data_IF_486232753546
#
_entry.id   IF_486232753546
#
_cell.length_a   1.000
_cell.length_b   1.000
_cell.length_c   1.000
_cell.angle_alpha   90.00
_cell.angle_beta   90.00
_cell.angle_gamma   90.00
#
_symmetry.space_group_name_H-M   'P 1'
#
loop_
_entity.id
_entity.type
_entity.pdbx_description
1 polymer ?
#
# COMPACT_ATOMS: atom_id res chain seq x y z
N UNK A 1 -60.85 0.87 35.21
CA UNK A 1 -59.95 -0.55 35.11
C UNK A 1 -58.54 0.06 35.48
N UNK A 2 -58.01 -0.63 36.91
CA UNK A 2 -56.93 0.06 37.58
C UNK A 2 -55.98 -1.67 37.48
N UNK A 3 -54.90 -1.50 36.64
CA UNK A 3 -53.69 -2.12 36.49
C UNK A 3 -53.18 -1.65 37.33
N UNK A 4 -52.84 -2.03 38.87
CA UNK A 4 -51.42 -1.75 40.15
C UNK A 4 -51.28 -3.34 40.56
N UNK A 5 -49.91 -3.07 40.68
CA UNK A 5 -49.33 -4.31 41.29
C UNK A 5 -49.68 -4.94 42.27
N UNK A 6 -50.18 -6.57 41.97
CA UNK A 6 -50.62 -7.75 43.10
C UNK A 6 -49.78 -7.63 44.50
N UNK A 7 -48.65 -7.00 44.61
CA UNK A 7 -47.69 -7.26 46.31
C UNK A 7 -47.97 -5.75 46.52
N UNK A 8 -48.62 -5.15 47.31
CA UNK A 8 -48.41 -3.62 48.10
C UNK A 8 -46.71 -3.79 48.84
N UNK A 9 -45.92 -3.05 48.37
CA UNK A 9 -44.31 -2.95 49.20
C UNK A 9 -43.52 -3.83 48.35
N UNK A 10 -43.75 -4.27 47.44
CA UNK A 10 -42.51 -4.76 46.21
C UNK A 10 -42.11 -3.28 45.42
N UNK A 11 -41.12 -2.61 45.95
CA UNK A 11 -40.44 -1.62 44.83
C UNK A 11 -40.11 -2.38 43.72
N UNK A 12 -40.71 -2.29 42.28
CA UNK A 12 -40.24 -3.01 41.50
C UNK A 12 -38.13 -2.78 41.87
N UNK A 13 -37.00 -3.58 41.32
CA UNK A 13 -35.61 -3.69 41.51
C UNK A 13 -36.05 -2.89 39.78
N UNK A 14 -35.79 -1.36 40.12
CA UNK A 14 -35.38 -0.94 38.87
C UNK A 14 -33.65 -1.16 38.08
N UNK A 15 -33.43 -2.23 37.94
CA UNK A 15 -32.55 -2.56 37.63
C UNK A 15 -31.36 -1.57 36.91
N UNK A 16 -30.12 -0.73 36.82
CA UNK A 16 -29.47 0.06 36.58
C UNK A 16 -29.81 -0.02 35.26
N UNK A 17 -29.92 0.46 34.28
CA UNK A 17 -30.59 0.48 32.67
C UNK A 17 -28.71 0.24 32.50
N UNK A 18 -28.26 -0.60 32.24
CA UNK A 18 -26.96 -0.18 31.04
C UNK A 18 -26.57 0.60 30.14
N UNK A 19 -26.29 1.84 30.82
CA UNK A 19 -25.97 2.96 29.89
C UNK A 19 -24.43 2.95 29.61
N UNK A 20 -24.15 2.15 28.19
CA UNK A 20 -22.48 2.09 27.94
C UNK A 20 -22.14 3.39 28.62
N UNK A 21 -20.79 2.94 29.70
CA UNK A 21 -20.19 4.57 29.51
C UNK A 21 -19.93 5.26 28.18
N UNK A 22 -19.91 7.03 28.42
CA UNK A 22 -19.73 7.99 26.96
C UNK A 22 -17.94 7.65 26.35
N UNK A 23 -17.25 6.92 27.65
CA UNK A 23 -16.43 6.85 27.06
C UNK A 23 -16.45 6.11 25.88
N UNK A 24 -16.99 4.80 26.26
CA UNK A 24 -17.06 3.55 25.54
C UNK A 24 -17.31 4.13 24.12
N UNK A 25 -18.74 5.06 23.98
CA UNK A 25 -18.68 5.43 22.76
C UNK A 25 -18.06 6.25 22.01
N UNK A 26 -17.16 7.00 22.73
CA UNK A 26 -16.25 8.12 21.74
C UNK A 26 -15.07 7.12 21.27
N UNK A 27 -14.81 5.91 21.64
CA UNK A 27 -14.02 4.96 21.50
C UNK A 27 -14.22 4.24 20.07
N UNK A 28 -15.82 3.45 20.33
CA UNK A 28 -16.45 2.81 18.69
C UNK A 28 -16.43 4.33 17.88
N UNK A 29 -16.84 5.56 18.37
CA UNK A 29 -16.87 6.40 16.79
C UNK A 29 -14.98 6.35 16.56
N UNK A 30 -14.26 6.29 17.52
CA UNK A 30 -12.66 6.89 17.32
C UNK A 30 -12.06 5.54 16.25
N UNK A 31 -12.94 4.00 16.13
CA UNK A 31 -12.41 3.28 15.61
C UNK A 31 -13.16 2.79 14.13
N UNK A 32 -14.52 3.32 14.18
CA UNK A 32 -15.34 3.44 13.06
C UNK A 32 -14.22 4.22 11.86
N UNK A 33 -14.13 6.11 12.42
CA UNK A 33 -13.47 6.89 11.60
C UNK A 33 -12.16 6.71 11.38
N UNK A 34 -11.57 5.71 12.17
CA UNK A 34 -10.20 4.98 11.63
C UNK A 34 -10.31 3.98 10.47
N UNK A 35 -11.52 2.91 10.58
CA UNK A 35 -11.85 2.21 9.74
C UNK A 35 -12.41 2.68 8.70
N UNK A 36 -12.85 3.66 8.31
CA UNK A 36 -13.51 4.12 7.48
C UNK A 36 -12.31 5.47 6.59
N UNK A 37 -11.47 5.48 7.29
CA UNK A 37 -10.39 6.33 6.86
C UNK A 37 -9.32 5.19 5.96
N UNK A 38 -8.88 3.87 6.98
CA UNK A 38 -8.42 2.95 5.97
C UNK A 38 -8.72 2.05 4.58
N UNK A 39 -10.39 2.48 4.84
CA UNK A 39 -11.35 1.90 3.52
C UNK A 39 -11.31 2.52 2.40
N UNK A 40 -11.33 4.23 2.70
CA UNK A 40 -11.23 4.96 1.87
C UNK A 40 -9.80 5.40 1.33
N UNK A 41 -8.98 5.49 2.26
CA UNK A 41 -7.73 5.20 1.69
C UNK A 41 -7.05 4.21 0.60
N UNK A 42 -7.81 2.88 0.92
CA UNK A 42 -7.52 1.86 0.11
C UNK A 42 -8.44 1.73 -1.17
N UNK A 43 -9.56 2.25 -1.26
CA UNK A 43 -10.10 2.96 -2.18
C UNK A 43 -9.36 3.51 -3.60
N UNK A 44 -9.15 4.94 -2.41
CA UNK A 44 -7.96 5.63 -3.43
C UNK A 44 -7.24 5.60 -4.10
N UNK A 45 -6.28 4.55 -3.53
CA UNK A 45 -4.90 4.31 -4.23
C UNK A 45 -5.15 2.74 -5.28
N UNK A 46 -6.42 2.67 -5.84
CA UNK A 46 -6.93 2.10 -7.22
C UNK A 46 -7.65 2.62 -8.05
N UNK A 47 -7.86 3.58 -8.14
CA UNK A 47 -8.40 4.61 -9.07
C UNK A 47 -8.31 6.13 -8.75
N UNK A 48 -7.28 6.29 -9.31
CA UNK A 48 -6.65 7.64 -9.55
C UNK A 48 -7.22 8.65 -10.01
N UNK A 49 -7.44 10.12 -10.43
CA UNK A 49 -8.30 11.19 -10.96
C UNK A 49 -7.53 11.44 -12.51
N UNK A 50 -6.94 10.58 -12.66
CA UNK A 50 -5.87 10.33 -13.58
C UNK A 50 -6.40 9.81 -14.88
N UNK A 51 -7.89 9.10 -14.52
CA UNK A 51 -8.55 8.45 -15.99
C UNK A 51 -9.09 9.58 -16.44
N UNK A 52 -9.12 10.56 -15.98
CA UNK A 52 -9.86 11.90 -16.99
C UNK A 52 -8.45 12.50 -17.58
N UNK A 53 -7.93 12.39 -17.46
CA UNK A 53 -6.83 13.50 -18.14
C UNK A 53 -5.98 12.63 -19.05
N UNK A 54 -6.57 11.13 -19.58
CA UNK A 54 -6.10 10.64 -20.87
C UNK A 54 -4.89 9.85 -20.31
N UNK A 55 -4.67 9.63 -19.04
CA UNK A 55 -3.18 8.63 -18.61
C UNK A 55 -3.39 7.59 -18.75
N UNK A 56 -2.85 6.18 -18.80
CA UNK A 56 -2.81 5.05 -18.28
C UNK A 56 -1.76 4.56 -17.33
N UNK A 57 -1.83 3.71 -16.44
CA UNK A 57 -1.29 3.20 -15.66
C UNK A 57 -1.23 1.72 -16.00
N UNK A 58 0.13 1.62 -15.91
CA UNK A 58 0.54 -0.14 -15.82
C UNK A 58 1.45 -0.71 -15.06
N UNK A 59 0.97 -2.21 -14.50
CA UNK A 59 2.16 -2.56 -13.35
C UNK A 59 3.71 -2.86 -14.12
N UNK A 60 4.85 -2.78 -13.75
CA UNK A 60 5.75 -3.07 -13.61
C UNK A 60 6.45 -4.31 -13.04
N UNK A 61 7.56 -4.82 -13.65
CA UNK A 61 7.84 -6.22 -13.14
C UNK A 61 8.77 -5.61 -12.00
N UNK A 62 9.14 -6.11 -11.05
CA UNK A 62 10.38 -6.04 -9.86
C UNK A 62 11.04 -7.59 -10.19
N UNK A 63 12.49 -7.24 -11.10
CA UNK A 63 13.06 -8.33 -11.52
C UNK A 63 14.29 -8.84 -10.58
N UNK A 64 14.75 -7.55 -9.27
CA UNK A 64 15.92 -7.90 -8.41
C UNK A 64 16.03 -6.71 -7.44
N UNK A 65 17.15 -6.92 -6.81
CA UNK A 65 17.25 -5.98 -5.64
C UNK A 65 18.47 -5.67 -5.20
N UNK A 66 19.20 -4.86 -5.21
CA UNK A 66 20.65 -4.37 -4.28
C UNK A 66 20.75 -3.41 -3.19
N UNK A 67 21.57 -4.06 -2.24
CA UNK A 67 21.98 -3.16 -1.15
C UNK A 67 22.20 -1.55 -1.39
N UNK A 68 21.99 -0.62 -1.11
CA UNK A 68 23.00 0.54 -0.92
C UNK A 68 23.86 0.70 -0.03
N UNK A 69 24.42 1.99 0.01
CA UNK A 69 25.41 2.59 1.04
C UNK A 69 24.27 2.86 2.76
N UNK A 70 23.08 3.10 2.20
CA UNK A 70 22.46 3.03 3.60
C UNK A 70 21.43 1.85 4.04
N UNK A 71 21.18 1.78 5.41
CA UNK A 71 20.47 0.32 5.59
C UNK A 71 19.30 0.21 5.48
N UNK A 72 18.47 1.48 5.39
CA UNK A 72 16.97 2.46 4.81
C UNK A 72 17.15 2.31 3.80
N UNK A 73 17.62 2.00 2.60
CA UNK A 73 17.79 2.38 1.07
C UNK A 73 17.62 1.02 0.36
N UNK A 74 17.20 0.78 -0.23
CA UNK A 74 17.30 -0.30 -1.41
C UNK A 74 17.46 -0.36 -2.79
N UNK A 75 17.88 -0.19 -3.65
CA UNK A 75 17.90 -0.27 -5.26
C UNK A 75 16.78 -1.33 -6.09
N UNK A 76 16.07 -1.26 -6.16
CA UNK A 76 15.09 -2.11 -7.26
C UNK A 76 15.22 -2.14 -8.17
N UNK A 77 15.15 -3.27 -9.29
CA UNK A 77 15.12 -3.61 -10.24
C UNK A 77 13.98 -3.93 -11.10
N UNK A 78 13.47 -2.84 -11.95
CA UNK A 78 12.46 -3.62 -12.93
C UNK A 78 12.66 -3.16 -14.13
N UNK A 79 12.11 -3.91 -14.75
CA UNK A 79 11.69 -4.92 -15.96
C UNK A 79 10.85 -3.66 -16.98
N UNK A 80 12.28 -3.00 -17.90
CA UNK A 80 11.97 -2.61 -19.04
C UNK A 80 9.87 -3.25 -19.80
N UNK A 81 9.76 -1.86 -20.28
CA UNK A 81 8.19 -2.39 -20.96
C UNK A 81 8.64 -3.02 -22.40
N UNK A 82 7.51 -3.54 -23.10
CA UNK A 82 8.19 -3.90 -24.39
C UNK A 82 8.70 -2.47 -25.33
N UNK A 83 7.84 -1.31 -24.99
CA UNK A 83 8.08 -0.55 -25.72
C UNK A 83 8.29 0.59 -25.02
N UNK A 84 9.74 0.00 -23.98
CA UNK A 84 10.46 0.97 -23.31
C UNK A 84 9.91 2.09 -22.10
N UNK A 85 10.76 3.07 -22.06
CA UNK A 85 10.06 4.08 -21.34
C UNK A 85 10.54 5.45 -21.73
N UNK A 86 8.86 6.22 -21.60
CA UNK A 86 8.63 7.33 -22.43
C UNK A 86 9.53 8.49 -21.23
N UNK A 87 10.07 9.81 -21.80
CA UNK A 87 10.58 10.85 -21.20
C UNK A 87 9.36 11.13 -19.84
N UNK A 88 8.06 11.01 -20.80
CA UNK A 88 7.05 11.64 -20.15
C UNK A 88 6.14 10.82 -19.01
N UNK A 89 7.04 9.77 -18.86
CA UNK A 89 6.40 8.71 -18.15
C UNK A 89 6.75 8.65 -16.42
N UNK A 90 6.10 8.83 -15.71
CA UNK A 90 6.20 8.54 -14.37
C UNK A 90 6.13 6.97 -13.55
N UNK A 91 7.25 6.98 -13.31
CA UNK A 91 7.57 5.74 -12.36
C UNK A 91 7.27 5.47 -11.09
N UNK A 92 6.48 5.05 -10.37
CA UNK A 92 5.80 5.06 -8.77
C UNK A 92 6.27 3.42 -8.19
N UNK A 93 7.15 3.73 -7.57
CA UNK A 93 7.26 2.34 -6.74
C UNK A 93 7.15 2.49 -5.19
N UNK A 94 5.87 1.83 -4.89
CA UNK A 94 5.72 1.32 -3.46
C UNK A 94 6.36 -0.27 -2.76
N UNK A 95 6.37 0.23 -1.45
CA UNK A 95 6.63 -0.86 -0.46
C UNK A 95 6.07 -1.13 0.58
N UNK A 96 5.48 -2.26 1.35
CA UNK A 96 4.65 -2.45 1.93
C UNK A 96 5.36 -3.56 2.77
N UNK A 97 6.01 -2.88 3.91
CA UNK A 97 6.81 -3.57 4.83
C UNK A 97 6.19 -4.70 6.13
N UNK A 98 7.00 -5.33 6.01
CA UNK A 98 6.24 -6.65 7.28
C UNK A 98 7.52 -7.40 7.73
N UNK A 99 7.93 -7.80 8.88
CA UNK A 99 8.33 -8.21 9.96
C UNK A 99 10.04 -8.86 9.18
N UNK A 100 8.61 -9.95 8.17
CA UNK A 100 9.72 -10.92 7.59
C UNK A 100 9.97 -10.47 6.01
N UNK A 101 9.68 -9.61 5.34
CA UNK A 101 9.33 -9.31 4.02
C UNK A 101 9.54 -8.04 3.62
N UNK A 102 9.83 -7.98 2.39
CA UNK A 102 9.58 -6.29 1.63
C UNK A 102 8.95 -6.61 0.91
N UNK A 103 7.64 -6.29 0.28
CA UNK A 103 7.01 -6.34 -0.90
C UNK A 103 6.86 -5.25 -1.84
N UNK A 104 7.57 -5.18 -2.80
CA UNK A 104 7.94 -4.24 -4.16
C UNK A 104 6.80 -4.34 -5.24
N UNK A 105 6.30 -3.16 -5.54
CA UNK A 105 5.52 -3.17 -6.33
C UNK A 105 5.42 -1.53 -7.23
N UNK A 106 5.70 -1.93 -8.59
CA UNK A 106 5.79 -0.80 -9.18
C UNK A 106 4.71 -0.76 -10.35
N UNK A 107 4.23 0.94 -10.61
CA UNK A 107 3.38 1.29 -11.62
C UNK A 107 3.98 2.14 -12.25
N UNK A 108 4.27 2.58 -14.11
CA UNK A 108 3.97 3.07 -15.07
C UNK A 108 2.94 4.09 -15.01
N UNK A 109 2.68 5.03 -15.32
CA UNK A 109 1.52 6.34 -15.73
C UNK A 109 2.66 7.15 -16.92
N UNK A 110 1.95 6.62 -18.07
CA UNK A 110 1.98 7.38 -19.11
C UNK A 110 0.10 7.81 -19.85
N UNK A 111 1.00 9.06 -21.06
CA UNK A 111 -0.40 9.35 -21.88
C UNK A 111 -0.45 8.10 -22.80
N UNK A 112 -2.01 8.58 -23.31
CA UNK A 112 -2.32 7.33 -23.80
C UNK A 112 -2.19 7.15 -25.29
N UNK A 113 -2.14 8.75 -25.90
CA UNK A 113 -1.69 9.37 -27.18
C UNK A 113 -0.04 9.59 -27.27
N UNK A 114 0.51 9.07 -26.76
CA UNK A 114 2.18 9.78 -27.08
C UNK A 114 2.86 8.41 -27.61
N UNK A 115 2.88 8.79 -28.74
CA UNK A 115 4.05 8.29 -29.70
C UNK A 115 5.20 8.87 -29.20
N UNK A 116 6.33 8.41 -28.36
CA UNK A 116 7.54 8.87 -27.34
C UNK A 116 8.76 8.13 -28.24
N UNK A 117 9.89 8.72 -28.06
CA UNK A 117 11.27 8.09 -28.56
C UNK A 117 11.37 7.46 -27.24
N UNK A 118 10.98 6.17 -27.03
CA UNK A 118 11.45 5.17 -26.22
C UNK A 118 12.70 5.20 -25.90
N UNK A 119 13.07 4.84 -24.24
CA UNK A 119 14.36 5.11 -23.69
C UNK A 119 14.65 3.44 -23.63
N UNK A 120 15.79 2.82 -23.33
CA UNK A 120 15.84 1.72 -23.15
C UNK A 120 15.45 0.46 -23.81
N UNK A 121 15.24 -0.75 -24.02
CA UNK A 121 15.06 -1.80 -25.06
C UNK A 121 14.75 -2.68 -24.43
N UNK A 122 13.83 -3.61 -24.78
CA UNK A 122 13.09 -4.50 -24.24
C UNK A 122 14.08 -5.69 -23.64
N UNK A 123 13.82 -5.65 -22.36
CA UNK A 123 15.34 -6.61 -21.66
C UNK A 123 16.20 -6.07 -20.89
N UNK A 124 15.82 -4.86 -21.18
CA UNK A 124 16.76 -3.79 -20.27
C UNK A 124 16.24 -4.21 -18.21
N UNK A 125 16.23 -3.26 -17.71
CA UNK A 125 16.27 -2.93 -15.98
C UNK A 125 16.46 -1.57 -15.81
N UNK A 126 15.76 -0.95 -15.00
CA UNK A 126 16.23 0.59 -14.32
C UNK A 126 15.88 0.04 -13.31
N UNK A 127 16.90 1.12 -12.47
CA UNK A 127 17.51 0.87 -10.76
C UNK A 127 16.71 1.43 -10.34
N UNK A 128 15.49 1.62 -9.19
CA UNK A 128 14.86 3.12 -8.56
C UNK A 128 15.32 2.98 -6.97
N UNK A 129 15.50 3.69 -6.51
CA UNK A 129 16.31 3.85 -5.17
C UNK A 129 14.64 4.33 -4.31
N UNK A 130 14.76 2.80 -2.94
CA UNK A 130 13.45 3.14 -2.18
C UNK A 130 13.89 3.14 -1.02
N UNK A 131 13.37 3.72 -0.25
CA UNK A 131 13.65 4.10 1.11
C UNK A 131 12.34 3.37 1.62
N UNK A 132 13.26 2.57 2.95
CA UNK A 132 12.42 1.95 3.74
C UNK A 132 12.47 2.31 5.05
N UNK A 133 11.07 2.28 5.71
CA UNK A 133 10.95 2.77 7.57
C UNK A 133 11.99 1.47 8.29
N UNK A 134 12.25 0.74 7.95
CA UNK A 134 13.13 -0.13 9.04
C UNK A 134 14.67 -0.63 7.72
N UNK A 135 15.18 -0.82 8.58
CA UNK A 135 16.79 -1.80 7.59
C UNK A 135 16.53 -3.03 6.95
N UNK A 136 17.35 -3.35 5.77
CA UNK A 136 16.47 -4.26 5.57
C UNK A 136 16.79 -5.27 6.35
N UNK A 137 18.10 -5.71 6.84
CA UNK A 137 18.79 -6.42 7.29
C UNK A 137 18.35 -7.84 7.11
N UNK A 138 18.00 -9.00 7.12
CA UNK A 138 17.46 -10.34 6.91
C UNK A 138 16.34 -10.66 6.39
N UNK A 139 15.38 -9.58 6.21
CA UNK A 139 14.35 -9.70 5.48
C UNK A 139 14.71 -9.98 3.99
N UNK A 140 13.76 -10.92 3.56
CA UNK A 140 13.27 -11.07 2.04
C UNK A 140 12.69 -9.58 1.47
N UNK A 141 13.23 -9.36 -0.03
CA UNK A 141 12.38 -8.83 -0.43
C UNK A 141 11.60 -9.51 -1.65
N UNK A 142 10.33 -9.01 -2.28
CA UNK A 142 9.40 -10.13 -3.05
C UNK A 142 8.55 -9.18 -3.58
N UNK A 143 8.41 -9.55 -4.65
CA UNK A 143 7.68 -8.94 -5.72
C UNK A 143 5.99 -9.05 -5.50
N UNK A 144 5.42 -7.76 -5.28
CA UNK A 144 4.17 -7.90 -4.82
C UNK A 144 3.00 -8.45 -5.83
N UNK A 145 3.10 -8.72 -7.23
CA UNK A 145 2.28 -9.10 -7.66
C UNK A 145 1.96 -10.82 -8.31
N UNK A 146 3.47 -11.70 -7.88
CA UNK A 146 3.84 -12.82 -7.82
C UNK A 146 3.80 -13.78 -6.44
N UNK A 147 4.46 -12.55 -5.52
CA UNK A 147 5.12 -13.19 -4.46
C UNK A 147 6.50 -13.47 -4.36
N UNK A 148 7.31 -13.27 -5.57
CA UNK A 148 8.29 -14.37 -6.03
C UNK A 148 9.32 -13.57 -4.98
N UNK A 149 10.36 -14.27 -4.18
CA UNK A 149 11.66 -13.58 -3.93
C UNK A 149 12.35 -12.99 -4.45
N UNK A 150 12.58 -11.74 -5.02
CA UNK A 150 13.09 -11.04 -5.37
C UNK A 150 15.07 -11.50 -5.65
N UNK A 151 15.82 -11.89 -6.94
CA UNK A 151 17.31 -12.22 -6.27
C UNK A 151 18.18 -11.30 -5.93
N UNK A 152 19.00 -11.23 -4.74
CA UNK A 152 19.84 -10.11 -4.46
C UNK A 152 21.07 -10.62 -5.81
N UNK A 153 21.05 -8.70 -6.22
CA UNK A 153 22.04 -8.69 -6.97
C UNK A 153 23.77 -8.19 -6.28
N UNK A 154 24.41 -9.23 -6.45
CA UNK A 154 25.56 -8.98 -5.97
C UNK A 154 26.55 -7.86 -6.83
N UNK A 155 26.09 -7.77 -8.48
CA UNK A 155 26.37 -7.13 -8.84
C UNK A 155 26.74 -5.14 -8.48
N UNK A 156 27.92 -5.14 -7.19
CA UNK A 156 27.92 -4.14 -7.16
C UNK A 156 28.61 -3.43 -8.28
N UNK A 157 28.13 -1.74 -8.01
CA UNK A 157 27.92 -0.95 -9.50
C UNK A 157 29.23 -0.52 -9.80
N UNK A 158 29.89 -1.54 -11.24
CA UNK A 158 30.86 -0.99 -12.13
C UNK A 158 30.23 -0.26 -12.77
N UNK A 159 29.62 1.07 -12.42
CA UNK A 159 29.05 1.88 -13.92
C UNK A 159 29.87 3.61 -13.25
#
# INVERSE_FOLDING_TARGET
>A
MVNGPLIPGLREFDGPKRQLPRTVWWVGIIIVLAGVGIVAAGVFASAGPLRGLGLVSEGMQPVAYRPTTSEQAVQVALALPPGGLCRQDTVDVSTVEDESYVRVSATRTSARSGACAETGSSGDRMWVDVQLAAPLGERSVVASNDSEILPRDTSAGLG
#
